data_IF_232833978390
#
_entry.id   IF_232833978390
#
_cell.length_a   1.000
_cell.length_b   1.000
_cell.length_c   1.000
_cell.angle_alpha   90.00
_cell.angle_beta   90.00
_cell.angle_gamma   90.00
#
_symmetry.space_group_name_H-M   'P 1'
#
loop_
_entity.id
_entity.type
_entity.pdbx_description
1 polymer ?
#
# COMPACT_ATOMS: atom_id res chain seq x y z
N UNK A 1 -0.35 9.04 -17.86
CA UNK A 1 0.08 9.06 -19.04
C UNK A 1 -0.45 9.57 -20.57
N UNK A 2 -1.55 10.39 -20.82
CA UNK A 2 -1.97 10.26 -22.00
C UNK A 2 -1.11 11.57 -22.99
N UNK A 3 -0.82 12.44 -22.24
CA UNK A 3 0.46 13.38 -22.77
C UNK A 3 1.63 12.86 -22.45
N UNK A 4 2.04 11.95 -22.36
CA UNK A 4 3.67 11.15 -22.31
C UNK A 4 3.69 10.62 -23.84
N UNK A 5 4.70 11.76 -25.34
CA UNK A 5 5.05 10.49 -26.25
C UNK A 5 6.08 9.50 -25.95
N UNK A 6 5.32 8.46 -27.17
CA UNK A 6 5.65 7.19 -27.15
C UNK A 6 7.60 6.94 -27.05
N UNK A 7 8.00 8.28 -27.54
CA UNK A 7 9.55 8.61 -27.42
C UNK A 7 9.73 8.37 -26.06
N UNK A 8 9.24 9.06 -25.26
CA UNK A 8 9.82 9.43 -23.66
C UNK A 8 9.20 8.15 -22.78
N UNK A 9 8.05 7.32 -23.42
CA UNK A 9 7.70 6.34 -22.76
C UNK A 9 8.85 5.36 -22.78
N UNK A 10 9.58 5.18 -23.62
CA UNK A 10 10.54 4.42 -24.59
C UNK A 10 11.79 4.79 -23.73
N UNK A 11 12.50 6.07 -23.93
CA UNK A 11 13.31 6.82 -22.76
C UNK A 11 13.73 6.56 -21.18
N UNK A 12 11.97 6.11 -20.66
CA UNK A 12 12.03 6.02 -19.23
C UNK A 12 11.94 4.52 -19.38
N UNK A 13 12.05 3.49 -19.77
CA UNK A 13 12.20 2.43 -20.04
C UNK A 13 13.75 1.86 -20.24
N UNK A 14 14.04 2.68 -21.16
CA UNK A 14 15.60 1.74 -21.47
C UNK A 14 16.25 2.88 -20.36
N UNK A 15 15.77 4.06 -19.34
CA UNK A 15 16.91 4.20 -17.89
C UNK A 15 16.61 3.47 -17.07
N UNK A 16 15.11 2.78 -17.02
CA UNK A 16 14.74 1.87 -15.91
C UNK A 16 15.80 0.64 -16.43
N UNK A 17 15.73 0.35 -17.61
CA UNK A 17 16.46 -1.38 -17.83
C UNK A 17 18.23 -1.30 -17.85
N UNK A 18 18.55 -0.05 -17.90
CA UNK A 18 19.98 0.30 -17.45
C UNK A 18 20.07 0.24 -16.03
N UNK A 19 19.46 0.10 -14.98
CA UNK A 19 19.76 -0.29 -14.00
C UNK A 19 19.83 -1.93 -13.23
N UNK A 20 20.65 -2.94 -12.59
CA UNK A 20 20.90 -3.60 -12.33
C UNK A 20 18.91 -3.81 -11.56
N UNK A 21 19.02 -5.35 -11.43
CA UNK A 21 17.81 -5.90 -10.87
C UNK A 21 17.91 -5.57 -9.79
N UNK A 22 18.72 -5.56 -8.63
CA UNK A 22 18.97 -4.76 -6.67
C UNK A 22 18.30 -3.93 -7.11
N UNK A 23 18.93 -2.74 -8.10
CA UNK A 23 18.33 -1.61 -8.13
C UNK A 23 16.73 -1.20 -8.23
N UNK A 24 16.38 -1.72 -9.17
CA UNK A 24 14.96 -2.46 -9.97
C UNK A 24 14.10 -2.49 -8.56
N UNK A 25 14.57 -3.73 -7.59
CA UNK A 25 14.13 -4.00 -6.68
C UNK A 25 14.21 -2.92 -5.22
N UNK A 26 14.93 -2.34 -5.24
CA UNK A 26 14.72 -1.11 -4.18
C UNK A 26 14.16 -0.02 -4.55
N UNK A 27 14.06 0.08 -5.71
CA UNK A 27 13.23 1.37 -5.83
C UNK A 27 11.54 0.67 -6.32
N UNK A 28 10.93 -0.43 -6.06
CA UNK A 28 9.76 -0.83 -6.12
C UNK A 28 9.61 -1.05 -4.72
N UNK A 29 10.87 -1.27 -3.88
CA UNK A 29 10.10 -1.71 -2.79
C UNK A 29 9.89 -0.33 -1.64
N UNK A 30 10.52 1.06 -2.35
CA UNK A 30 10.48 2.23 -2.25
C UNK A 30 9.17 3.01 -2.27
N UNK A 31 9.01 2.77 -3.59
CA UNK A 31 7.74 3.05 -4.50
C UNK A 31 6.10 2.56 -3.58
N UNK A 32 6.47 1.00 -2.98
CA UNK A 32 5.22 0.80 -2.34
C UNK A 32 5.46 1.12 -0.63
N UNK A 33 7.03 1.03 0.16
CA UNK A 33 6.46 2.22 1.02
C UNK A 33 6.09 3.74 0.93
N UNK A 34 6.54 4.28 0.38
CA UNK A 34 5.99 5.68 -0.12
C UNK A 34 4.30 5.70 -0.45
N UNK A 35 3.63 4.68 -0.95
CA UNK A 35 2.53 4.67 -1.53
C UNK A 35 1.49 4.60 0.00
N UNK A 36 2.37 3.31 0.75
CA UNK A 36 1.76 2.71 1.89
C UNK A 36 1.83 4.38 2.95
N UNK A 37 2.73 5.23 3.00
CA UNK A 37 2.94 6.48 4.00
C UNK A 37 1.76 7.15 3.19
N UNK A 38 1.45 7.21 1.58
CA UNK A 38 0.58 8.40 1.56
C UNK A 38 -0.77 8.18 1.71
N UNK A 39 -1.12 7.06 1.79
CA UNK A 39 -2.62 6.17 2.08
C UNK A 39 -2.74 6.20 3.52
N UNK A 40 -1.70 6.10 4.61
CA UNK A 40 -2.11 6.26 6.08
C UNK A 40 -1.99 7.72 6.58
N UNK A 41 -1.33 8.53 5.73
CA UNK A 41 -1.09 9.58 6.01
C UNK A 41 -2.98 10.54 5.93
N UNK A 42 -2.96 10.06 4.52
CA UNK A 42 -5.10 10.64 3.76
C UNK A 42 -5.59 9.68 5.13
N UNK A 43 -5.65 8.67 5.62
CA UNK A 43 -6.50 8.66 6.55
C UNK A 43 -6.23 9.14 8.05
N UNK A 44 -5.06 9.26 8.43
CA UNK A 44 -4.74 9.67 9.29
C UNK A 44 -5.42 11.73 9.60
N UNK A 45 -5.03 12.03 8.10
CA UNK A 45 -5.92 13.56 8.28
C UNK A 45 -7.30 13.63 8.05
N UNK A 46 -8.16 12.49 7.72
CA UNK A 46 -9.47 12.23 7.89
C UNK A 46 -9.80 11.92 9.39
N UNK A 47 -9.23 11.33 10.28
CA UNK A 47 -8.92 10.82 11.58
C UNK A 47 -8.43 11.28 12.23
N UNK A 48 -7.59 11.92 12.73
CA UNK A 48 -6.27 12.31 13.31
C UNK A 48 -5.94 11.46 15.17
N UNK A 49 -7.00 11.03 15.54
CA UNK A 49 -7.14 9.86 16.80
C UNK A 49 -7.32 8.53 16.38
N UNK A 50 -6.93 8.36 15.26
CA UNK A 50 -7.26 6.76 14.75
C UNK A 50 -6.03 5.86 15.64
N UNK A 51 -6.58 4.91 15.90
CA UNK A 51 -5.39 3.99 16.88
C UNK A 51 -4.62 3.20 15.86
N UNK A 52 -3.95 2.52 16.14
CA UNK A 52 -2.73 2.11 15.15
C UNK A 52 -3.34 0.76 14.84
N UNK A 53 -4.07 -0.22 15.48
CA UNK A 53 -4.97 -1.41 14.98
C UNK A 53 -6.30 -0.33 14.01
N UNK A 54 -6.82 0.32 14.36
CA UNK A 54 -7.85 1.04 13.67
C UNK A 54 -7.01 1.63 12.13
N UNK A 55 -6.07 1.96 11.85
CA UNK A 55 -5.51 2.50 10.86
C UNK A 55 -5.38 0.89 10.44
N UNK A 56 -4.26 0.22 10.61
CA UNK A 56 -4.01 -0.87 10.09
C UNK A 56 -5.43 -1.54 9.18
N UNK A 57 -6.64 -1.93 9.80
CA UNK A 57 -7.91 -2.29 9.04
C UNK A 57 -8.07 -1.09 8.30
N UNK A 58 -8.07 0.49 8.11
CA UNK A 58 -8.27 1.14 7.37
C UNK A 58 -7.56 0.93 6.01
N UNK A 59 -6.40 0.89 6.04
CA UNK A 59 -4.99 0.39 5.10
C UNK A 59 -5.84 -0.61 4.60
N UNK A 60 -5.69 -1.80 5.13
CA UNK A 60 -6.27 -2.85 4.55
C UNK A 60 -7.32 -2.77 3.55
N UNK A 61 -8.50 -2.29 4.24
CA UNK A 61 -10.03 -1.85 3.75
C UNK A 61 -9.95 -1.36 2.37
N UNK A 62 -8.46 -0.14 2.66
CA UNK A 62 -8.35 1.22 0.80
C UNK A 62 -8.08 -0.04 0.12
N UNK A 63 -7.21 -1.21 0.07
CA UNK A 63 -6.25 -2.11 -0.94
C UNK A 63 -7.33 -2.99 -1.39
N UNK A 64 -8.09 -3.87 -0.47
CA UNK A 64 -8.73 -4.96 -0.74
C UNK A 64 -10.25 -4.66 -1.01
N UNK A 65 -10.80 -3.57 0.15
CA UNK A 65 -12.54 -3.56 -0.22
C UNK A 65 -13.43 -4.44 -1.19
N UNK A 66 -12.70 -4.34 -2.60
CA UNK A 66 -13.11 -4.80 -3.94
C UNK A 66 -12.64 -6.35 -3.94
N UNK A 67 -12.13 -6.67 -3.16
CA UNK A 67 -11.39 -8.00 -4.04
C UNK A 67 -12.02 -9.10 -2.82
N UNK A 68 -12.56 -8.65 -1.62
CA UNK A 68 -12.82 -9.55 -0.76
C UNK A 68 -14.62 -9.18 -0.73
N UNK A 69 -15.56 -10.44 -0.40
CA UNK A 69 -16.52 -10.45 -0.09
C UNK A 69 -16.76 -9.62 1.31
N UNK A 70 -18.00 -9.00 1.77
CA UNK A 70 -17.93 -8.71 2.85
C UNK A 70 -17.60 -9.89 4.17
N UNK A 71 -18.90 -10.47 3.96
CA UNK A 71 -17.98 -11.80 5.05
C UNK A 71 -16.72 -11.92 5.13
N UNK A 72 -16.05 -12.43 4.03
CA UNK A 72 -14.54 -12.63 4.40
C UNK A 72 -13.54 -11.80 4.67
N UNK A 73 -13.91 -10.40 4.60
CA UNK A 73 -13.57 -8.87 4.88
C UNK A 73 -13.60 -9.22 6.43
N UNK A 74 -14.83 -8.95 6.79
CA UNK A 74 -15.13 -9.26 8.22
C UNK A 74 -14.61 -10.16 9.02
N UNK A 75 -14.30 -11.70 8.68
CA UNK A 75 -13.46 -12.63 9.13
C UNK A 75 -12.01 -12.47 9.12
N UNK A 76 -11.51 -11.41 8.13
CA UNK A 76 -9.46 -10.73 8.53
C UNK A 76 -9.69 -10.10 8.91
N UNK A 77 -10.72 -8.74 9.27
CA UNK A 77 -10.38 -7.92 10.51
C UNK A 77 -11.00 -8.50 11.72
N UNK A 78 -11.69 -9.48 12.27
CA UNK A 78 -11.84 -9.97 13.31
C UNK A 78 -10.43 -10.80 13.63
N UNK A 79 -9.91 -11.50 12.65
CA UNK A 79 -8.28 -12.30 12.74
C UNK A 79 -7.17 -11.37 13.16
N UNK A 80 -7.42 -10.11 12.50
CA UNK A 80 -6.10 -8.66 12.98
C UNK A 80 -6.39 -8.32 13.97
N UNK A 81 -8.00 -8.15 14.47
CA UNK A 81 -8.21 -7.55 15.85
C UNK A 81 -7.56 -9.03 17.22
N UNK A 82 -8.26 -9.94 16.43
CA UNK A 82 -7.29 -11.21 17.70
C UNK A 82 -5.60 -11.16 17.72
N UNK A 83 -5.36 -11.40 16.57
CA UNK A 83 -3.53 -10.88 16.78
C UNK A 83 -3.09 -9.82 17.36
N UNK A 84 -3.63 -8.76 17.12
CA UNK A 84 -3.18 -7.29 17.80
C UNK A 84 -3.62 -7.24 18.97
N UNK A 85 -4.47 -8.21 19.76
CA UNK A 85 -4.98 -8.21 21.09
C UNK A 85 -4.00 -8.93 21.88
N UNK A 86 -3.92 -9.96 21.07
CA UNK A 86 -2.91 -11.38 22.29
C UNK A 86 -1.50 -11.43 21.51
N UNK A 87 -0.79 -10.44 20.65
CA UNK A 87 0.42 -10.15 20.54
C UNK A 87 0.90 -9.83 22.26
N UNK A 88 1.73 -10.71 22.98
CA UNK A 88 2.78 -10.16 23.86
C UNK A 88 3.96 -9.68 23.28
N UNK A 89 4.02 -8.42 23.42
CA UNK A 89 5.32 -7.87 23.14
C UNK A 89 6.29 -8.57 24.09
#
# INVERSE_FOLDING_TARGET
MLDTSQEMIQKQREIFFLKTSNERFMIGAETIAFGRTIVESSIKQKHPQISELNLKIAVFKRYYENIFSKVEFEKIVKSMIYYYMHRKL
#
